data_IF_765879011869
#
_entry.id   IF_765879011869
#
_cell.length_a   1.000
_cell.length_b   1.000
_cell.length_c   1.000
_cell.angle_alpha   90.00
_cell.angle_beta   90.00
_cell.angle_gamma   90.00
#
_symmetry.space_group_name_H-M   'P 1'
#
loop_
_entity.id
_entity.type
_entity.pdbx_description
1 polymer ?
#
# COMPACT_ATOMS: atom_id res chain seq x y z
N UNK A 1 2.97 -20.12 -54.40
CA UNK A 1 3.61 -20.10 -53.19
C UNK A 1 3.61 -19.42 -52.02
N UNK A 2 3.00 -18.28 -52.08
CA UNK A 2 2.99 -17.14 -51.48
C UNK A 2 1.67 -17.36 -49.94
N UNK A 3 0.78 -18.67 -50.32
CA UNK A 3 0.18 -19.17 -49.37
C UNK A 3 0.78 -19.99 -48.20
N UNK A 4 2.00 -20.85 -48.67
CA UNK A 4 2.28 -21.84 -47.80
C UNK A 4 3.14 -21.03 -46.66
N UNK A 5 3.33 -19.90 -46.64
CA UNK A 5 4.74 -18.94 -45.87
C UNK A 5 3.37 -18.30 -44.59
N UNK A 6 2.37 -17.58 -45.13
CA UNK A 6 1.20 -17.08 -44.10
C UNK A 6 1.07 -17.60 -42.82
N UNK A 7 0.69 -19.08 -43.24
CA UNK A 7 0.00 -20.00 -42.06
C UNK A 7 1.23 -20.57 -40.71
N UNK A 8 2.28 -20.37 -41.03
CA UNK A 8 3.17 -20.78 -39.72
C UNK A 8 3.86 -19.40 -39.26
N UNK A 9 3.44 -18.34 -39.72
CA UNK A 9 3.61 -17.19 -39.11
C UNK A 9 2.32 -16.18 -38.39
N UNK A 10 0.94 -16.87 -39.17
CA UNK A 10 -0.14 -16.53 -37.99
C UNK A 10 -0.47 -17.65 -37.42
N UNK A 11 0.69 -18.02 -37.03
CA UNK A 11 0.40 -19.47 -35.39
C UNK A 11 1.53 -18.58 -35.03
N UNK A 12 2.46 -18.37 -35.19
CA UNK A 12 3.39 -17.59 -34.52
C UNK A 12 2.73 -16.05 -33.64
N UNK A 13 1.95 -15.75 -34.44
CA UNK A 13 1.32 -14.59 -33.32
C UNK A 13 0.59 -14.91 -32.90
N UNK A 14 -0.15 -15.86 -33.10
CA UNK A 14 -1.24 -16.39 -32.22
C UNK A 14 -1.03 -16.85 -30.52
N UNK A 15 0.50 -17.75 -30.67
CA UNK A 15 1.27 -17.77 -30.03
C UNK A 15 1.77 -16.87 -28.86
N UNK A 16 1.85 -15.71 -29.45
CA UNK A 16 2.75 -14.62 -28.69
C UNK A 16 1.66 -14.04 -27.81
N UNK A 17 0.42 -13.72 -28.44
CA UNK A 17 -1.05 -13.43 -27.32
C UNK A 17 -1.31 -14.28 -26.56
N UNK A 18 -1.15 -15.22 -26.37
CA UNK A 18 -1.26 -16.50 -25.50
C UNK A 18 -0.64 -16.47 -24.34
N UNK A 19 0.97 -15.99 -24.62
CA UNK A 19 1.76 -15.86 -23.53
C UNK A 19 1.82 -15.02 -22.57
N UNK A 20 1.65 -13.21 -23.40
CA UNK A 20 1.37 -12.52 -22.87
C UNK A 20 0.02 -12.55 -21.16
N UNK A 21 -1.30 -12.75 -22.03
CA UNK A 21 -2.44 -13.12 -20.73
C UNK A 21 -1.73 -13.73 -19.65
N UNK A 22 -1.02 -14.61 -19.64
CA UNK A 22 -0.26 -15.79 -18.45
C UNK A 22 0.26 -15.14 -17.52
N UNK A 23 1.19 -14.03 -18.00
CA UNK A 23 1.93 -12.76 -17.31
C UNK A 23 1.44 -11.64 -16.66
N UNK A 24 -0.30 -11.62 -16.72
CA UNK A 24 -0.96 -10.68 -16.14
C UNK A 24 -1.29 -11.13 -14.76
N UNK A 25 -0.92 -11.57 -14.33
CA UNK A 25 -0.55 -11.89 -12.38
C UNK A 25 -1.03 -10.45 -12.17
N UNK A 26 -2.32 -10.58 -11.26
CA UNK A 26 -3.24 -9.14 -10.35
C UNK A 26 -1.77 -8.79 -9.50
N UNK A 27 -1.00 -7.64 -10.22
CA UNK A 27 -0.37 -6.81 -8.92
C UNK A 27 -1.63 -6.15 -8.53
N UNK A 28 -1.54 -7.43 -7.04
CA UNK A 28 -3.00 -6.51 -6.37
C UNK A 28 -2.07 -5.44 -5.84
N UNK A 29 -2.55 -4.47 -6.05
CA UNK A 29 -2.32 -2.95 -5.49
C UNK A 29 -2.42 -3.39 -3.93
N UNK A 30 -1.35 -2.95 -3.18
CA UNK A 30 -1.38 -2.71 -1.59
C UNK A 30 -2.12 -1.89 -1.21
N UNK A 31 -3.71 -2.46 -0.60
CA UNK A 31 -4.87 -1.44 0.18
C UNK A 31 -3.96 -0.25 0.65
N UNK A 32 -3.03 -0.48 1.66
CA UNK A 32 -2.42 0.73 2.22
C UNK A 32 -1.00 1.71 1.36
N UNK A 33 -0.83 1.39 0.38
CA UNK A 33 -0.37 1.96 -0.77
C UNK A 33 -1.08 2.92 -1.60
N UNK A 34 -2.68 2.21 -2.00
CA UNK A 34 -3.09 2.90 -2.56
C UNK A 34 -4.11 3.82 -1.80
N UNK A 35 -4.44 3.78 -0.50
CA UNK A 35 -5.09 4.58 0.63
C UNK A 35 -4.07 5.26 0.61
N UNK A 36 -2.52 5.34 1.03
CA UNK A 36 -1.69 6.60 1.04
C UNK A 36 -1.29 7.14 -0.17
N UNK A 37 -1.55 6.92 -1.14
CA UNK A 37 -1.32 7.66 -2.68
C UNK A 37 -2.11 8.43 -2.76
N UNK A 38 -3.90 7.63 -2.48
CA UNK A 38 -4.91 9.04 -2.59
C UNK A 38 -4.93 10.07 -1.13
N UNK A 39 -5.04 9.65 -0.14
CA UNK A 39 -4.90 10.26 1.40
C UNK A 39 -3.97 10.90 1.83
N UNK A 40 -2.67 10.50 1.73
CA UNK A 40 -2.13 10.87 2.74
C UNK A 40 -2.10 12.40 3.02
N UNK A 41 -2.37 13.23 2.05
CA UNK A 41 -2.24 14.64 2.53
C UNK A 41 -3.38 15.04 3.33
N UNK A 42 -4.25 14.47 3.53
CA UNK A 42 -5.60 14.78 4.57
C UNK A 42 -4.61 14.19 6.09
N UNK A 43 -4.40 12.60 6.02
CA UNK A 43 -3.40 12.32 7.37
C UNK A 43 -2.49 13.10 7.84
N UNK A 44 -1.89 13.89 6.79
CA UNK A 44 -0.91 15.14 7.12
C UNK A 44 -1.30 16.47 7.76
N UNK A 45 -2.56 16.67 7.39
CA UNK A 45 -3.17 17.94 7.94
C UNK A 45 -3.83 17.82 9.20
N UNK A 46 -4.26 16.62 9.03
CA UNK A 46 -4.94 16.04 10.83
C UNK A 46 -3.74 15.66 11.89
N UNK A 47 -2.53 15.30 11.38
CA UNK A 47 -1.53 15.06 12.72
C UNK A 47 -0.73 16.81 12.77
N UNK A 48 -1.13 17.38 11.79
CA UNK A 48 0.02 18.93 11.34
C UNK A 48 -1.05 19.79 12.61
N UNK A 49 -2.02 19.79 12.76
CA UNK A 49 -3.92 19.98 13.81
C UNK A 49 -3.42 19.61 15.29
N UNK A 50 -3.17 18.17 15.42
CA UNK A 50 -3.03 17.38 15.91
C UNK A 50 -1.65 16.32 16.39
N UNK A 51 -0.88 16.79 16.60
CA UNK A 51 0.45 16.19 16.97
C UNK A 51 0.55 15.38 18.28
N UNK A 52 -0.24 15.03 18.57
CA UNK A 52 -0.36 13.95 19.60
C UNK A 52 -0.79 12.78 19.48
N UNK A 53 -0.38 11.71 20.53
CA UNK A 53 -0.99 10.41 20.50
C UNK A 53 -2.20 10.08 20.16
N UNK A 54 -3.10 10.51 20.95
CA UNK A 54 -4.43 10.50 20.74
C UNK A 54 -4.77 10.89 19.44
N UNK A 55 -4.03 12.11 18.80
CA UNK A 55 -4.63 12.58 17.05
C UNK A 55 -4.70 11.66 16.37
N UNK A 56 -2.98 10.82 16.50
CA UNK A 56 -2.48 9.60 15.43
C UNK A 56 -3.54 8.62 15.65
N UNK A 57 -4.36 8.17 16.93
CA UNK A 57 -5.06 7.31 17.37
C UNK A 57 -6.50 7.52 16.50
N UNK A 58 -7.02 9.17 16.27
CA UNK A 58 -8.53 9.36 15.26
C UNK A 58 -8.21 9.02 14.33
N UNK A 59 -6.57 9.57 13.65
CA UNK A 59 -6.02 9.06 12.14
C UNK A 59 -6.31 7.82 11.96
N UNK A 60 -5.68 6.95 12.84
CA UNK A 60 -6.00 5.68 12.38
C UNK A 60 -7.41 5.08 12.36
N UNK A 61 -8.29 5.33 13.46
CA UNK A 61 -9.64 4.82 13.55
C UNK A 61 -10.04 5.50 11.75
N UNK A 62 -10.28 6.84 11.51
CA UNK A 62 -10.44 7.43 10.53
C UNK A 62 -9.54 6.93 9.04
N UNK A 63 -8.78 5.83 9.11
CA UNK A 63 -8.07 5.72 7.92
C UNK A 63 -8.90 4.29 7.85
N UNK A 64 -9.42 3.37 9.08
CA UNK A 64 -9.67 2.04 9.00
C UNK A 64 -11.69 2.41 8.30
N UNK A 65 -12.17 3.07 8.63
CA UNK A 65 -12.73 3.56 8.52
C UNK A 65 -13.63 3.56 6.61
N UNK A 66 -12.38 5.18 6.39
CA UNK A 66 -12.76 5.91 5.34
C UNK A 66 -12.07 4.91 3.89
N UNK A 67 -10.92 3.82 4.54
CA UNK A 67 -10.88 2.93 3.06
C UNK A 67 -10.85 1.42 3.48
N UNK A 68 -12.19 1.11 4.28
CA UNK A 68 -12.36 -0.18 5.09
C UNK A 68 -11.27 -1.14 5.32
N UNK A 69 -10.62 -0.81 5.51
CA UNK A 69 -8.39 -1.20 6.10
C UNK A 69 -8.43 -1.95 7.27
N UNK A 70 -7.79 -3.03 7.35
CA UNK A 70 -7.49 -3.63 8.74
C UNK A 70 -6.72 -2.56 9.40
N UNK A 71 -6.52 -2.89 10.91
CA UNK A 71 -5.69 -1.98 11.63
C UNK A 71 -4.38 -2.21 11.51
N UNK A 72 -3.85 -3.03 10.67
CA UNK A 72 -2.13 -3.34 10.27
C UNK A 72 -2.50 -2.42 8.88
N UNK A 73 -2.93 -2.50 7.72
CA UNK A 73 -2.86 -1.86 6.73
C UNK A 73 -3.29 -0.58 7.15
N UNK A 74 -4.08 0.30 7.85
CA UNK A 74 -4.49 1.05 7.79
C UNK A 74 -2.97 1.70 8.88
N UNK A 75 -2.17 0.98 9.55
CA UNK A 75 -1.20 1.73 10.47
C UNK A 75 0.32 1.46 9.52
N UNK A 76 0.40 0.74 8.19
CA UNK A 76 0.69 0.71 7.06
C UNK A 76 0.97 2.43 6.22
N UNK A 77 -0.55 2.22 6.09
CA UNK A 77 -0.94 3.82 4.92
C UNK A 77 -0.63 4.82 6.14
N UNK A 78 -0.72 5.14 7.58
CA UNK A 78 -0.33 6.19 7.94
C UNK A 78 1.27 6.44 7.92
N UNK A 79 1.79 4.95 8.03
CA UNK A 79 3.31 5.36 8.03
C UNK A 79 3.57 5.61 6.89
N UNK A 80 3.41 5.03 5.42
CA UNK A 80 3.52 5.32 4.27
C UNK A 80 3.40 6.69 3.88
N UNK A 81 2.13 7.21 4.58
CA UNK A 81 1.77 9.12 4.01
C UNK A 81 2.79 9.59 5.14
N UNK A 82 3.01 9.51 6.14
CA UNK A 82 4.03 10.53 7.31
C UNK A 82 5.00 10.36 6.70
N UNK A 83 6.05 9.20 6.29
CA UNK A 83 7.21 8.96 5.55
C UNK A 83 7.44 9.85 3.94
N UNK A 84 6.70 9.73 3.24
CA UNK A 84 6.72 10.12 2.37
C UNK A 84 5.96 11.46 1.95
N UNK A 85 5.28 12.18 3.05
CA UNK A 85 4.29 13.88 2.88
C UNK A 85 4.54 14.48 4.12
N UNK A 86 5.35 14.11 5.32
CA UNK A 86 5.17 14.75 6.47
C UNK A 86 5.83 14.14 7.27
N UNK A 87 7.64 14.03 6.82
CA UNK A 87 8.61 13.57 7.74
C UNK A 87 8.34 13.61 9.13
N UNK A 88 8.59 15.43 9.00
CA UNK A 88 8.52 15.79 10.45
C UNK A 88 7.86 15.07 11.57
N UNK A 89 6.06 14.28 11.62
CA UNK A 89 5.92 12.90 12.32
C UNK A 89 6.59 12.24 12.77
N UNK A 90 7.44 11.33 12.04
CA UNK A 90 8.18 10.49 12.09
C UNK A 90 8.69 10.24 13.62
N UNK A 91 8.85 11.07 14.65
CA UNK A 91 9.20 11.22 15.93
C UNK A 91 7.72 10.67 16.71
N UNK A 92 6.45 11.17 16.38
CA UNK A 92 5.62 10.96 16.58
C UNK A 92 4.86 9.65 16.67
N UNK A 93 5.01 9.30 15.60
CA UNK A 93 5.01 7.67 14.84
C UNK A 93 5.35 6.45 15.81
N UNK A 94 7.26 7.14 16.04
CA UNK A 94 7.89 6.06 16.93
C UNK A 94 7.73 5.87 18.05
N UNK A 95 7.50 7.19 18.65
CA UNK A 95 6.52 6.79 20.52
C UNK A 95 5.19 6.08 20.17
N UNK A 96 4.20 6.51 18.96
CA UNK A 96 2.82 5.36 19.22
C UNK A 96 3.14 4.16 18.97
N UNK A 97 4.30 3.33 18.35
CA UNK A 97 4.83 2.64 17.94
C UNK A 97 5.51 1.90 19.44
N UNK A 98 6.21 2.92 19.98
CA UNK A 98 6.80 2.20 20.98
C UNK A 98 5.74 1.88 22.33
N UNK A 99 4.59 2.45 22.63
CA UNK A 99 3.84 2.19 23.43
C UNK A 99 2.82 1.29 23.19
N UNK A 100 2.31 0.71 21.45
CA UNK A 100 1.26 0.01 21.26
C UNK A 100 1.29 -0.99 20.08
N UNK A 101 2.62 -1.26 19.62
CA UNK A 101 3.05 -2.18 19.36
C UNK A 101 4.17 -3.55 20.27
N UNK A 102 2.78 -4.53 19.92
CA UNK A 102 3.15 -5.63 20.58
C UNK A 102 4.55 -6.17 20.47
N UNK A 103 5.10 -5.94 21.73
CA UNK A 103 6.53 -6.68 22.67
C UNK A 103 6.73 -7.82 21.47
N UNK A 104 7.58 -8.08 20.11
CA UNK A 104 8.03 -9.13 20.19
C UNK A 104 8.88 -9.87 21.02
N UNK A 105 7.78 -10.35 22.00
CA UNK A 105 8.42 -11.05 22.69
C UNK A 105 8.52 -12.73 22.82
N UNK A 106 9.51 -12.79 21.31
CA UNK A 106 9.44 -14.50 21.27
C UNK A 106 10.01 -15.16 20.21
N UNK A 107 10.72 -14.07 19.81
CA UNK A 107 11.71 -14.70 18.10
C UNK A 107 13.20 -14.78 18.58
N UNK A 108 13.16 -15.18 20.04
CA UNK A 108 14.73 -15.79 20.54
C UNK A 108 14.11 -16.46 21.64
N UNK A 109 13.43 -17.81 21.48
CA UNK A 109 13.68 -19.16 22.35
C UNK A 109 13.50 -20.35 21.75
#
# INVERSE_FOLDING_TARGET
MIHRTVIPVLWLWLACVIIGAALAGSAKADPAEDFATAYAADVCIVLDDHPTIPGLTGVLQAVQETGGLTARQAGQAVALSVINVCPRHIPLLRRYVAMYAPRASGALA
#
